data_IF_481282010600
#
_entry.id   IF_481282010600
#
_cell.length_a   1.000
_cell.length_b   1.000
_cell.length_c   1.000
_cell.angle_alpha   90.00
_cell.angle_beta   90.00
_cell.angle_gamma   90.00
#
_symmetry.space_group_name_H-M   'P 1'
#
loop_
_entity.id
_entity.type
_entity.pdbx_description
1 polymer ?
#
# COMPACT_ATOMS: atom_id res chain seq x y z
N UNK A 1 19.85 -26.82 -55.88
CA UNK A 1 21.12 -26.23 -54.99
C UNK A 1 19.96 -24.97 -54.42
N UNK A 2 19.83 -24.51 -53.17
CA UNK A 2 18.88 -23.39 -52.58
C UNK A 2 19.98 -23.12 -51.29
N UNK A 3 20.75 -21.98 -51.78
CA UNK A 3 21.55 -20.96 -51.16
C UNK A 3 20.32 -20.92 -49.74
N UNK A 4 20.98 -20.45 -48.38
CA UNK A 4 20.21 -20.44 -47.20
C UNK A 4 20.62 -18.87 -47.47
N UNK A 5 19.57 -17.74 -47.69
CA UNK A 5 19.40 -16.29 -47.37
C UNK A 5 19.73 -16.44 -45.95
N UNK A 6 20.97 -15.78 -45.31
CA UNK A 6 20.98 -15.39 -44.03
C UNK A 6 20.55 -13.95 -43.79
N UNK A 7 18.88 -13.99 -43.54
CA UNK A 7 19.19 -12.50 -43.15
C UNK A 7 19.69 -11.95 -41.80
N UNK A 8 20.52 -11.25 -41.76
CA UNK A 8 21.48 -10.75 -40.72
C UNK A 8 20.30 -9.44 -40.38
N UNK A 9 19.51 -9.28 -39.26
CA UNK A 9 18.72 -8.49 -38.81
C UNK A 9 19.85 -7.58 -37.96
N UNK A 10 19.52 -6.11 -39.05
CA UNK A 10 20.59 -4.93 -38.54
C UNK A 10 19.58 -4.93 -37.59
N UNK A 11 20.19 -4.85 -36.08
CA UNK A 11 20.07 -4.52 -34.82
C UNK A 11 20.06 -2.80 -35.24
N UNK A 12 19.02 -2.33 -35.27
CA UNK A 12 18.72 -0.25 -35.52
C UNK A 12 19.09 -0.20 -34.32
N UNK A 13 20.32 0.56 -33.74
CA UNK A 13 21.06 0.66 -32.13
C UNK A 13 19.91 2.69 -32.37
N UNK A 14 19.31 2.49 -31.37
CA UNK A 14 18.43 3.55 -30.74
C UNK A 14 19.92 4.58 -30.72
N UNK A 15 19.46 6.19 -30.91
CA UNK A 15 19.92 6.84 -30.55
C UNK A 15 20.12 7.40 -29.35
N UNK A 16 19.37 7.19 -28.53
CA UNK A 16 18.89 7.20 -27.28
C UNK A 16 18.18 6.43 -26.33
N UNK A 17 18.44 6.47 -25.16
CA UNK A 17 17.28 5.97 -24.08
C UNK A 17 15.72 6.71 -23.71
N UNK A 18 14.61 6.04 -24.39
CA UNK A 18 13.18 6.79 -23.95
C UNK A 18 12.62 5.87 -23.12
N UNK A 19 12.84 6.55 -22.01
CA UNK A 19 12.60 6.05 -20.37
C UNK A 19 10.63 6.53 -20.27
N UNK A 20 9.72 5.79 -19.93
CA UNK A 20 9.00 5.83 -18.97
C UNK A 20 8.94 5.70 -17.74
N UNK A 21 8.80 6.87 -16.44
CA UNK A 21 9.11 5.95 -14.89
C UNK A 21 7.53 5.91 -14.78
N UNK A 22 7.19 5.02 -14.26
CA UNK A 22 6.16 4.17 -13.88
C UNK A 22 6.17 4.51 -12.52
N UNK A 23 5.80 5.46 -11.77
CA UNK A 23 5.98 5.56 -10.20
C UNK A 23 5.04 6.69 -9.69
N UNK A 24 4.04 5.86 -8.56
CA UNK A 24 2.99 6.81 -8.20
C UNK A 24 3.85 7.48 -7.34
N UNK A 25 2.97 8.81 -6.71
CA UNK A 25 2.86 10.02 -6.00
C UNK A 25 4.12 10.42 -5.67
N UNK A 26 5.43 9.06 -5.15
CA UNK A 26 6.59 9.51 -4.45
C UNK A 26 7.71 9.95 -5.31
N UNK A 27 7.65 10.17 -6.45
CA UNK A 27 8.97 10.23 -7.70
C UNK A 27 9.00 11.80 -8.03
N UNK A 28 9.93 12.52 -7.30
CA UNK A 28 10.22 13.80 -7.99
C UNK A 28 10.67 13.97 -9.87
N UNK A 29 9.86 13.56 -10.66
CA UNK A 29 9.85 13.51 -12.06
C UNK A 29 10.94 14.59 -12.35
N UNK A 30 10.44 15.66 -12.00
CA UNK A 30 11.37 17.54 -12.07
C UNK A 30 12.78 16.95 -12.07
N UNK A 31 12.90 16.46 -10.55
CA UNK A 31 14.31 16.45 -10.01
C UNK A 31 14.84 15.32 -11.16
N UNK A 32 14.36 14.22 -11.38
CA UNK A 32 15.44 13.24 -12.05
C UNK A 32 15.64 13.49 -13.65
N UNK A 33 14.44 14.20 -14.09
CA UNK A 33 14.81 14.32 -15.62
C UNK A 33 15.84 15.90 -15.86
N UNK A 34 15.61 16.51 -14.33
CA UNK A 34 17.40 17.85 -14.45
C UNK A 34 18.34 17.23 -14.35
N UNK A 35 18.25 16.03 -13.63
CA UNK A 35 19.92 15.17 -13.32
C UNK A 35 20.17 13.97 -13.99
N UNK A 36 19.52 13.79 -14.77
CA UNK A 36 19.40 12.51 -16.27
C UNK A 36 19.24 12.85 -17.46
N UNK A 37 19.82 14.38 -17.79
CA UNK A 37 19.50 14.99 -18.99
C UNK A 37 20.23 13.79 -19.96
N UNK A 38 21.09 13.34 -20.38
CA UNK A 38 21.48 12.18 -21.50
C UNK A 38 20.19 11.49 -21.19
N UNK A 39 19.48 11.02 -21.11
CA UNK A 39 18.24 10.46 -21.49
C UNK A 39 16.91 11.40 -21.73
N UNK A 40 15.98 10.37 -22.31
CA UNK A 40 14.95 11.38 -22.71
C UNK A 40 13.81 10.55 -21.65
N UNK A 41 13.19 11.74 -21.50
CA UNK A 41 11.49 11.30 -20.61
C UNK A 41 10.43 11.29 -21.18
N UNK A 42 9.40 10.40 -20.83
CA UNK A 42 8.46 10.31 -21.98
C UNK A 42 7.29 9.96 -20.88
N UNK A 43 5.67 10.73 -21.79
CA UNK A 43 4.75 10.49 -20.41
C UNK A 43 3.99 8.90 -21.06
N UNK A 44 4.29 8.62 -21.91
CA UNK A 44 3.63 7.74 -22.32
C UNK A 44 4.26 6.51 -22.24
N UNK A 45 3.83 5.60 -21.89
CA UNK A 45 4.52 4.39 -21.81
C UNK A 45 5.13 3.29 -22.94
N UNK A 46 3.84 3.87 -23.97
CA UNK A 46 4.02 3.28 -25.46
C UNK A 46 5.29 4.27 -26.11
N UNK A 47 5.51 4.85 -26.14
CA UNK A 47 6.43 6.35 -26.46
C UNK A 47 7.87 5.58 -26.11
N UNK A 48 8.33 4.62 -25.36
CA UNK A 48 9.13 4.38 -24.73
C UNK A 48 9.58 3.11 -24.98
N UNK A 49 10.53 3.34 -24.51
CA UNK A 49 11.96 1.53 -25.01
C UNK A 49 12.31 0.89 -24.07
N UNK A 50 12.36 2.04 -22.62
CA UNK A 50 12.59 1.61 -21.55
C UNK A 50 11.20 1.76 -20.51
N UNK A 51 10.96 1.27 -19.75
CA UNK A 51 9.99 1.42 -18.98
C UNK A 51 10.32 0.90 -17.49
N UNK A 52 10.23 2.28 -16.54
CA UNK A 52 10.55 1.60 -15.29
C UNK A 52 9.61 1.90 -14.16
N UNK A 53 9.28 0.56 -13.47
CA UNK A 53 8.35 0.50 -12.76
C UNK A 53 8.52 0.27 -10.98
N UNK A 54 8.38 1.19 -10.37
CA UNK A 54 8.79 1.65 -8.99
C UNK A 54 7.30 0.97 -8.04
N UNK A 55 8.02 -0.14 -7.21
CA UNK A 55 6.99 -0.27 -6.29
C UNK A 55 7.55 -0.50 -5.10
N UNK A 56 6.68 0.15 -4.05
CA UNK A 56 7.30 -0.09 -2.46
C UNK A 56 6.66 -0.72 -1.75
N UNK A 57 7.42 -1.45 -0.89
CA UNK A 57 7.03 -2.44 -0.08
C UNK A 57 6.73 -2.27 1.47
N UNK A 58 6.70 -2.80 2.69
CA UNK A 58 7.03 -2.02 3.93
C UNK A 58 7.91 -3.04 4.50
N UNK A 59 9.09 -2.17 4.74
CA UNK A 59 9.79 -3.04 5.44
C UNK A 59 9.82 -2.74 6.68
N UNK A 60 10.57 -3.29 7.11
CA UNK A 60 11.00 -4.35 8.79
C UNK A 60 10.75 -2.88 9.95
N UNK A 61 11.11 -1.57 9.19
CA UNK A 61 11.45 -0.47 10.10
C UNK A 61 10.26 0.74 10.00
N UNK A 62 9.67 0.52 9.40
CA UNK A 62 8.57 1.62 9.24
C UNK A 62 9.59 2.27 8.43
N UNK A 63 10.27 1.48 7.53
CA UNK A 63 10.51 2.18 6.35
C UNK A 63 10.20 1.28 5.21
N UNK A 64 11.41 1.41 3.83
CA UNK A 64 10.09 0.66 3.02
C UNK A 64 11.52 0.10 2.06
N UNK A 65 11.14 -1.19 1.20
CA UNK A 65 11.73 -1.81 0.06
C UNK A 65 11.12 -1.32 -0.98
N UNK A 66 12.31 -0.93 -1.74
CA UNK A 66 11.75 0.09 -2.47
C UNK A 66 12.32 -1.08 -4.36
N UNK A 67 11.27 -1.50 -4.67
CA UNK A 67 11.90 -2.51 -6.11
C UNK A 67 12.01 -1.39 -7.63
N UNK A 68 12.89 -1.45 -8.42
CA UNK A 68 13.12 -0.39 -9.14
C UNK A 68 12.99 -1.46 -10.78
N UNK A 69 11.70 -2.31 -11.39
CA UNK A 69 12.33 -2.77 -12.69
C UNK A 69 12.37 -2.48 -14.02
N UNK A 70 13.59 -2.37 -14.19
CA UNK A 70 13.76 -1.92 -15.71
C UNK A 70 13.24 -2.94 -16.71
N UNK A 71 12.52 -2.46 -17.71
CA UNK A 71 11.61 -3.29 -18.71
C UNK A 71 12.19 -2.96 -19.81
N UNK A 72 12.75 -3.60 -20.82
CA UNK A 72 13.27 -3.32 -22.32
C UNK A 72 12.32 -3.57 -22.78
N UNK A 73 11.58 -2.30 -24.02
CA UNK A 73 11.10 -2.68 -24.87
C UNK A 73 11.55 -2.53 -26.24
N UNK A 74 10.51 -2.93 -27.39
CA UNK A 74 11.06 -2.41 -28.77
C UNK A 74 12.69 -3.42 -28.83
N UNK A 75 13.64 -1.81 -29.24
CA UNK A 75 14.99 -2.75 -29.42
C UNK A 75 15.84 -3.04 -28.12
N UNK A 76 15.45 -3.06 -26.95
CA UNK A 76 15.49 -3.31 -25.67
C UNK A 76 14.96 -4.75 -25.37
N UNK A 77 14.10 -5.20 -25.80
CA UNK A 77 13.20 -6.49 -25.52
C UNK A 77 14.19 -7.71 -24.93
N UNK A 78 14.18 -7.93 -24.08
CA UNK A 78 14.35 -9.05 -23.19
C UNK A 78 15.50 -8.18 -22.24
N UNK A 79 16.09 -7.63 -22.24
CA UNK A 79 16.73 -6.94 -21.60
C UNK A 79 16.33 -6.37 -20.03
N UNK A 80 15.96 -7.32 -19.08
CA UNK A 80 15.13 -6.76 -17.71
C UNK A 80 16.20 -6.30 -16.45
N UNK A 81 16.13 -5.47 -15.94
CA UNK A 81 17.18 -5.88 -14.61
C UNK A 81 15.72 -5.23 -13.42
N UNK A 82 16.21 -5.87 -11.94
CA UNK A 82 15.78 -4.68 -10.98
C UNK A 82 16.42 -5.26 -9.82
N UNK A 83 16.16 -3.98 -9.40
CA UNK A 83 17.11 -3.40 -8.37
C UNK A 83 16.54 -2.83 -7.04
N UNK A 84 16.57 -3.11 -5.81
CA UNK A 84 16.24 -3.18 -4.69
C UNK A 84 16.85 -2.02 -3.50
N UNK A 85 15.93 -1.16 -3.18
CA UNK A 85 16.66 -0.02 -2.18
C UNK A 85 16.07 -0.45 -0.77
N UNK A 86 16.47 0.03 -0.20
CA UNK A 86 15.84 0.15 1.43
C UNK A 86 16.31 1.28 1.87
N UNK A 87 14.70 1.84 2.09
CA UNK A 87 14.60 3.55 2.22
C UNK A 87 14.21 3.61 3.73
N UNK A 88 14.90 3.80 4.94
CA UNK A 88 14.71 4.11 6.38
C UNK A 88 13.58 4.85 6.84
N UNK A 89 12.70 4.34 7.67
CA UNK A 89 11.38 5.28 7.74
C UNK A 89 11.35 6.83 7.99
N UNK A 90 12.36 7.59 8.62
CA UNK A 90 12.84 8.64 8.82
C UNK A 90 13.94 9.46 7.65
N UNK A 91 13.82 9.21 6.45
CA UNK A 91 14.39 9.45 5.37
C UNK A 91 13.81 11.00 4.47
N UNK A 92 14.50 11.83 4.54
CA UNK A 92 13.70 12.93 4.15
C UNK A 92 13.67 12.86 2.67
N UNK A 93 12.64 13.35 2.31
CA UNK A 93 11.76 13.75 0.81
C UNK A 93 13.42 13.84 -0.20
N UNK A 94 14.34 14.88 0.25
CA UNK A 94 15.43 15.18 -0.50
C UNK A 94 16.56 14.17 -0.35
N UNK A 95 16.23 13.19 0.39
CA UNK A 95 17.74 12.18 0.98
C UNK A 95 16.92 11.39 0.19
N UNK A 96 15.54 11.10 0.09
CA UNK A 96 15.02 9.59 -0.82
C UNK A 96 14.90 9.61 -2.08
N UNK A 97 15.05 10.86 -2.73
CA UNK A 97 15.17 11.30 -4.38
C UNK A 97 16.83 10.99 -4.34
N UNK A 98 17.20 11.48 -3.41
CA UNK A 98 19.15 10.83 -4.22
C UNK A 98 18.90 9.76 -4.29
N UNK A 99 18.77 8.80 -3.62
CA UNK A 99 18.87 7.36 -3.16
C UNK A 99 17.49 6.78 -4.67
N UNK A 100 16.92 7.17 -4.64
CA UNK A 100 16.30 6.94 -5.82
C UNK A 100 16.91 7.36 -7.25
N UNK A 101 17.49 8.48 -7.72
CA UNK A 101 18.28 9.08 -8.54
C UNK A 101 19.67 7.97 -8.56
N UNK A 102 20.60 7.83 -7.74
CA UNK A 102 21.64 6.56 -7.79
C UNK A 102 20.85 5.19 -8.38
N UNK A 103 19.92 4.52 -7.76
CA UNK A 103 19.26 3.41 -8.40
C UNK A 103 18.73 3.52 -10.05
N UNK A 104 18.47 4.81 -10.30
CA UNK A 104 18.01 4.83 -11.55
C UNK A 104 19.06 5.17 -12.33
N UNK A 105 19.98 5.62 -11.88
CA UNK A 105 21.69 5.56 -12.66
C UNK A 105 21.83 4.78 -13.10
N UNK A 106 21.89 3.58 -11.96
CA UNK A 106 22.82 2.57 -12.03
C UNK A 106 21.98 1.48 -13.22
N UNK A 107 20.23 1.43 -13.13
CA UNK A 107 19.70 0.50 -13.58
C UNK A 107 19.93 0.99 -15.39
N UNK A 108 19.31 2.21 -15.26
CA UNK A 108 19.52 2.80 -16.87
C UNK A 108 20.86 2.74 -17.62
N UNK A 109 21.83 2.82 -17.14
CA UNK A 109 23.40 2.32 -17.94
C UNK A 109 23.48 0.91 -18.49
N UNK A 110 22.90 0.02 -17.64
CA UNK A 110 22.83 -1.32 -18.68
C UNK A 110 21.95 -1.05 -20.40
N UNK A 111 21.51 0.09 -20.57
CA UNK A 111 20.13 0.38 -21.60
C UNK A 111 21.85 1.35 -22.58
N UNK A 112 21.75 2.35 -21.79
CA UNK A 112 22.87 3.47 -22.02
C UNK A 112 24.11 2.75 -22.82
N UNK A 113 24.83 1.86 -21.96
CA UNK A 113 25.62 0.81 -23.32
C UNK A 113 25.16 0.19 -24.49
N UNK A 114 24.38 0.25 -24.56
CA UNK A 114 23.66 -0.36 -26.22
C UNK A 114 23.35 0.49 -27.52
N UNK A 115 23.40 1.58 -26.74
CA UNK A 115 23.27 2.96 -27.63
C UNK A 115 24.31 3.82 -28.22
N UNK A 116 23.96 4.58 -29.17
CA UNK A 116 25.42 5.73 -29.29
C UNK A 116 25.86 6.94 -28.12
N UNK A 117 24.73 6.65 -27.57
CA UNK A 117 25.33 7.58 -26.23
C UNK A 117 26.65 7.45 -25.59
N UNK A 118 26.74 5.85 -25.17
CA UNK A 118 27.72 4.81 -24.70
C UNK A 118 29.09 5.98 -24.62
N UNK A 119 29.51 7.09 -25.56
CA UNK A 119 30.64 7.96 -25.12
C UNK A 119 30.09 9.09 -24.35
N UNK A 120 29.08 9.35 -23.63
CA UNK A 120 28.49 10.48 -22.75
C UNK A 120 28.38 10.01 -21.35
N UNK A 121 28.80 8.58 -20.87
CA UNK A 121 28.27 8.63 -19.98
C UNK A 121 29.44 7.64 -19.28
N UNK A 122 30.40 7.72 -18.26
CA UNK A 122 31.12 7.68 -17.75
C UNK A 122 31.21 6.84 -16.39
N UNK A 123 31.07 5.30 -15.94
CA UNK A 123 31.60 4.65 -14.45
C UNK A 123 32.66 5.00 -14.11
N UNK A 124 32.54 5.69 -13.30
CA UNK A 124 33.81 5.83 -12.23
C UNK A 124 33.53 5.04 -10.69
N UNK A 125 34.29 4.04 -10.37
CA UNK A 125 33.92 3.62 -9.65
C UNK A 125 34.79 4.28 -8.36
N UNK A 126 33.99 4.80 -7.31
CA UNK A 126 35.15 5.31 -6.21
C UNK A 126 34.86 4.42 -5.19
N UNK A 127 36.63 3.26 -4.57
CA UNK A 127 36.70 2.54 -3.44
C UNK A 127 35.87 3.41 -2.23
N UNK A 128 35.04 3.37 -2.19
CA UNK A 128 34.39 3.83 -0.52
C UNK A 128 35.07 2.66 0.10
N UNK A 129 36.36 2.80 1.00
CA UNK A 129 36.70 2.27 1.86
C UNK A 129 35.57 2.55 3.00
N UNK A 130 34.83 2.34 2.97
CA UNK A 130 33.93 1.26 4.24
C UNK A 130 34.89 1.07 5.17
N UNK A 131 34.65 1.74 6.32
CA UNK A 131 35.91 0.66 7.54
C UNK A 131 35.13 -1.00 7.44
N UNK A 132 36.01 -1.47 6.88
CA UNK A 132 35.46 -3.13 6.99
C UNK A 132 35.36 -3.69 8.46
N UNK A 133 35.07 -2.91 9.78
CA UNK A 133 35.18 -3.18 10.87
C UNK A 133 34.40 -2.49 11.84
N UNK A 134 32.65 -2.49 11.13
CA UNK A 134 31.73 -2.29 11.97
C UNK A 134 30.75 -3.59 11.12
N UNK A 135 30.89 -4.83 11.56
CA UNK A 135 29.68 -5.49 12.16
C UNK A 135 28.86 -4.78 12.89
N UNK A 136 28.07 -3.81 12.27
CA UNK A 136 27.11 -3.42 13.04
C UNK A 136 26.39 -4.21 13.87
N UNK A 137 26.95 -4.93 15.05
CA UNK A 137 25.80 -5.77 15.66
C UNK A 137 24.41 -5.35 15.89
N UNK A 138 23.50 -5.73 14.64
CA UNK A 138 22.22 -5.90 15.33
C UNK A 138 21.95 -5.47 16.75
N UNK A 139 22.05 -4.61 17.34
CA UNK A 139 21.61 -4.87 18.60
C UNK A 139 19.94 -5.02 19.32
N UNK A 140 19.64 -4.91 18.04
CA UNK A 140 17.92 -4.61 17.99
C UNK A 140 17.36 -5.76 17.36
N UNK A 141 18.12 -6.93 16.61
CA UNK A 141 17.75 -8.34 16.10
C UNK A 141 17.17 -8.14 15.12
N UNK A 142 16.73 -7.44 14.33
CA UNK A 142 16.07 -6.25 13.39
C UNK A 142 14.58 -5.31 14.19
N UNK A 143 14.63 -5.78 15.53
CA UNK A 143 13.16 -4.98 15.87
C UNK A 143 13.18 -3.31 15.93
N UNK A 144 12.66 -3.17 15.04
CA UNK A 144 12.04 -1.39 14.71
C UNK A 144 10.97 -1.00 16.12
N UNK A 145 11.07 0.26 16.84
CA UNK A 145 10.30 0.38 17.76
C UNK A 145 10.16 2.18 16.89
N UNK A 146 8.18 2.40 16.98
CA UNK A 146 8.44 3.84 16.45
C UNK A 146 6.57 4.38 17.03
N UNK A 147 7.37 5.48 17.31
CA UNK A 147 6.58 6.22 18.21
C UNK A 147 6.01 7.25 17.58
N UNK A 148 4.53 7.97 17.33
CA UNK A 148 4.01 8.81 16.63
C UNK A 148 2.86 9.36 17.61
N UNK A 149 2.50 11.33 17.64
CA UNK A 149 1.52 11.91 17.84
C UNK A 149 1.18 12.66 16.86
N UNK A 150 -0.13 13.07 16.89
CA UNK A 150 -0.58 13.81 15.91
C UNK A 150 -1.94 14.65 16.54
N UNK A 151 -1.85 15.63 16.40
CA UNK A 151 -2.68 16.97 16.47
C UNK A 151 -3.53 17.67 15.05
N UNK A 152 -4.99 17.81 14.92
CA UNK A 152 -5.22 18.00 13.95
C UNK A 152 -6.85 18.99 14.29
N UNK A 153 -6.51 20.49 14.13
CA UNK A 153 -7.86 21.05 14.44
C UNK A 153 -7.95 22.24 13.77
N UNK A 154 -9.40 22.60 13.24
CA UNK A 154 -10.13 23.82 12.52
C UNK A 154 -11.24 24.25 13.62
N UNK A 155 -11.56 25.00 12.81
CA UNK A 155 -12.69 25.89 13.41
C UNK A 155 -13.32 27.31 12.65
N UNK A 156 -14.15 27.42 13.58
CA UNK A 156 -14.72 28.67 12.79
C UNK A 156 -15.53 29.28 13.80
N UNK A 157 -16.28 30.11 14.06
CA UNK A 157 -17.37 30.69 14.63
C UNK A 157 -18.35 29.95 14.82
N UNK A 158 -18.57 29.51 16.43
CA UNK A 158 -19.72 28.51 16.16
C UNK A 158 -19.27 27.00 16.06
N UNK A 159 -18.05 26.90 15.39
CA UNK A 159 -17.98 25.43 15.72
C UNK A 159 -16.37 24.84 15.42
N UNK A 160 -16.38 24.03 16.57
CA UNK A 160 -14.61 23.85 15.80
C UNK A 160 -14.36 22.39 16.04
N UNK A 161 -13.36 21.63 15.21
CA UNK A 161 -13.32 20.37 15.39
C UNK A 161 -11.57 19.91 15.54
N UNK A 162 -11.66 18.63 16.66
CA UNK A 162 -9.92 18.44 17.01
C UNK A 162 -10.13 17.01 17.09
N UNK A 163 -9.16 16.58 16.38
CA UNK A 163 -8.85 15.03 16.70
C UNK A 163 -6.74 15.29 16.95
N UNK A 164 -6.87 13.93 17.96
CA UNK A 164 -5.85 13.51 18.66
C UNK A 164 -5.57 11.78 18.43
N UNK A 165 -4.29 11.76 17.57
CA UNK A 165 -4.06 9.92 17.61
C UNK A 165 -2.34 10.33 17.96
N UNK A 166 -2.57 9.22 18.70
CA UNK A 166 -1.27 8.59 19.12
C UNK A 166 -1.16 6.72 18.29
N UNK A 167 0.18 6.51 18.36
CA UNK A 167 0.33 5.08 17.52
C UNK A 167 1.83 5.06 18.00
N UNK A 168 1.67 3.70 18.68
CA UNK A 168 3.03 3.10 19.13
C UNK A 168 3.16 1.51 17.90
N UNK A 169 4.32 1.41 17.74
CA UNK A 169 4.47 0.33 16.48
C UNK A 169 5.74 -0.57 16.80
N UNK A 170 5.66 -1.88 17.03
CA UNK A 170 6.93 -2.53 17.56
C UNK A 170 6.57 -3.76 16.23
N UNK A 171 7.72 -4.03 15.26
CA UNK A 171 8.10 -4.73 14.32
C UNK A 171 9.02 -5.41 14.55
N UNK A 172 9.46 -6.90 13.55
CA UNK A 172 10.78 -7.55 13.71
C UNK A 172 10.49 -8.31 12.18
N UNK A 173 10.86 -7.80 11.13
CA UNK A 173 10.80 -8.65 10.31
C UNK A 173 12.21 -9.33 9.87
N UNK A 174 12.00 -10.95 9.33
CA UNK A 174 13.54 -11.91 8.70
C UNK A 174 13.32 -12.48 7.78
N UNK A 175 14.06 -13.13 7.09
CA UNK A 175 13.87 -13.86 5.64
C UNK A 175 12.96 -14.99 6.37
N UNK A 176 12.68 -15.78 8.01
CA UNK A 176 12.11 -16.83 7.77
C UNK A 176 10.81 -16.39 8.74
N UNK A 177 10.95 -15.55 9.34
CA UNK A 177 9.36 -14.58 10.33
C UNK A 177 9.17 -13.44 10.38
N UNK A 178 8.28 -13.20 10.16
CA UNK A 178 7.84 -11.35 10.51
C UNK A 178 6.47 -11.57 11.59
N UNK A 179 6.96 -10.06 12.61
CA UNK A 179 5.74 -10.05 13.67
C UNK A 179 6.04 -8.35 13.31
N UNK A 180 4.60 -7.96 13.57
CA UNK A 180 4.30 -6.73 13.30
C UNK A 180 3.06 -6.39 14.34
N UNK A 181 3.22 -5.15 14.83
CA UNK A 181 2.17 -4.76 16.09
C UNK A 181 2.01 -3.81 16.00
N UNK A 182 0.91 -2.81 16.24
CA UNK A 182 0.25 -1.23 16.53
C UNK A 182 -0.14 -1.47 17.29
N UNK A 183 -0.08 -0.17 18.53
CA UNK A 183 -1.21 0.63 19.12
C UNK A 183 -1.79 1.92 18.77
N UNK A 184 -2.88 1.98 18.93
CA UNK A 184 -3.54 3.61 18.27
C UNK A 184 -4.45 3.71 19.41
N UNK A 185 -4.23 5.22 19.52
CA UNK A 185 -5.20 5.60 20.17
C UNK A 185 -5.92 7.14 19.21
N UNK A 186 -7.25 7.12 19.22
CA UNK A 186 -7.35 8.09 18.30
C UNK A 186 -8.71 8.76 19.27
N UNK A 187 -8.93 9.94 19.43
CA UNK A 187 -9.85 11.45 20.11
C UNK A 187 -10.25 12.11 19.00
N UNK A 188 -12.15 12.19 18.39
CA UNK A 188 -12.08 13.47 17.67
C UNK A 188 -13.49 14.18 18.60
N UNK A 189 -12.84 15.39 18.71
CA UNK A 189 -13.98 16.45 19.57
C UNK A 189 -14.57 17.07 18.59
N UNK A 190 -15.91 17.59 18.80
CA UNK A 190 -17.00 18.50 18.04
C UNK A 190 -16.94 19.08 19.17
N UNK A 191 -17.28 20.55 19.13
CA UNK A 191 -17.69 21.79 19.46
C UNK A 191 -18.49 22.53 18.66
N UNK A 192 -19.82 22.82 19.07
CA UNK A 192 -21.07 23.50 18.66
C UNK A 192 -21.34 24.43 19.47
N UNK A 193 -21.08 25.98 19.13
CA UNK A 193 -21.30 26.93 19.84
C UNK A 193 -22.08 27.82 19.13
N UNK A 194 -23.29 27.98 19.44
CA UNK A 194 -24.34 29.31 18.75
C UNK A 194 -25.46 29.83 19.58
N UNK A 195 -25.25 31.04 19.87
CA UNK A 195 -26.15 31.87 20.92
C UNK A 195 -26.23 31.02 21.80
N UNK A 196 -27.52 30.72 22.50
CA UNK A 196 -27.60 29.86 23.86
C UNK A 196 -27.23 28.03 24.07
N UNK A 197 -27.10 27.45 22.43
CA UNK A 197 -26.95 26.38 22.12
C UNK A 197 -25.27 26.34 22.65
N UNK A 198 -24.94 24.93 23.03
CA UNK A 198 -23.35 24.83 23.62
C UNK A 198 -23.73 22.95 23.33
N UNK A 199 -23.05 22.34 22.24
CA UNK A 199 -22.36 20.83 22.18
C UNK A 199 -21.51 20.27 22.20
N UNK A 200 -21.15 19.88 23.09
CA UNK A 200 -19.75 19.00 22.97
C UNK A 200 -19.74 17.61 22.66
N UNK A 201 -18.89 16.79 21.14
CA UNK A 201 -19.35 15.72 21.45
C UNK A 201 -17.68 15.26 20.89
N UNK A 202 -17.22 13.69 21.64
CA UNK A 202 -16.80 13.43 22.03
C UNK A 202 -16.81 11.73 21.01
N UNK A 203 -15.75 11.05 20.04
CA UNK A 203 -15.57 9.93 20.07
C UNK A 203 -14.29 9.25 20.55
N UNK A 204 -13.79 8.33 21.07
CA UNK A 204 -12.80 7.51 21.20
C UNK A 204 -12.65 6.09 20.76
N UNK A 205 -11.75 5.79 20.26
CA UNK A 205 -11.32 4.29 19.72
C UNK A 205 -9.85 4.27 20.12
N UNK A 206 -10.18 3.00 20.36
CA UNK A 206 -8.07 2.06 20.47
C UNK A 206 -8.11 1.18 19.85
N UNK A 207 -7.30 0.84 19.09
CA UNK A 207 -6.80 -0.12 18.87
C UNK A 207 -5.83 -1.18 18.98
N UNK A 208 -4.97 -2.14 19.47
CA UNK A 208 -4.43 -3.10 19.28
C UNK A 208 -4.27 -4.23 18.08
N UNK A 209 -3.16 -4.48 17.04
CA UNK A 209 -3.44 -5.36 16.52
C UNK A 209 -1.51 -6.11 16.28
N UNK A 210 -1.81 -7.27 16.56
CA UNK A 210 -0.56 -8.15 16.59
C UNK A 210 -0.71 -9.29 15.43
N UNK A 211 0.30 -9.64 14.63
CA UNK A 211 0.47 -10.81 13.65
C UNK A 211 1.67 -11.14 13.84
N UNK A 212 1.83 -12.20 14.04
CA UNK A 212 3.24 -13.56 14.01
C UNK A 212 2.77 -14.41 12.80
N UNK A 213 3.44 -14.85 11.82
CA UNK A 213 3.69 -14.85 10.68
C UNK A 213 5.00 -15.90 10.39
N UNK A 214 5.25 -16.84 10.43
CA UNK A 214 6.70 -17.98 10.27
C UNK A 214 5.93 -18.56 8.48
N UNK A 215 7.43 -18.16 7.63
CA UNK A 215 7.76 -18.82 6.27
C UNK A 215 7.67 -20.34 6.31
N UNK A 216 7.29 -20.77 5.67
CA UNK A 216 7.47 -22.22 4.98
C UNK A 216 7.67 -22.83 3.52
N UNK A 217 8.84 -22.13 3.27
CA UNK A 217 9.27 -21.93 1.89
C UNK A 217 8.54 -20.99 1.53
N UNK A 218 8.29 -20.73 -0.05
CA UNK A 218 8.25 -19.88 -1.15
C UNK A 218 6.66 -19.49 -1.49
N UNK A 219 6.06 -20.58 -0.38
CA UNK A 219 4.26 -20.38 -0.80
C UNK A 219 3.61 -20.59 0.03
N UNK A 220 3.52 -21.10 1.03
CA UNK A 220 3.25 -21.13 2.35
C UNK A 220 3.23 -20.47 3.88
N UNK A 221 2.51 -20.09 4.36
CA UNK A 221 3.31 -19.29 5.46
C UNK A 221 1.80 -19.83 6.92
N UNK A 222 2.44 -19.78 7.45
CA UNK A 222 1.44 -20.26 8.72
C UNK A 222 1.72 -19.14 9.93
N UNK A 223 0.53 -18.98 10.71
CA UNK A 223 0.38 -17.82 11.68
C UNK A 223 -0.39 -17.59 12.52
N UNK A 224 -0.33 -16.44 12.93
CA UNK A 224 -1.40 -16.23 13.92
C UNK A 224 -1.92 -14.50 14.22
N UNK A 225 -2.92 -14.10 14.11
CA UNK A 225 -3.71 -12.52 14.22
C UNK A 225 -4.27 -12.22 15.68
N UNK A 226 -3.87 -11.27 16.20
CA UNK A 226 -4.67 -11.01 17.64
C UNK A 226 -4.85 -9.43 17.32
N UNK A 227 -6.50 -9.35 17.76
CA UNK A 227 -7.12 -7.92 17.50
C UNK A 227 -7.19 -7.59 18.55
N UNK A 228 -7.65 -6.69 19.12
CA UNK A 228 -8.04 -5.59 20.17
C UNK A 228 -9.08 -4.08 19.60
N UNK A 229 -9.77 -3.76 20.17
CA UNK A 229 -10.33 -2.71 19.68
C UNK A 229 -11.73 -2.26 20.68
N UNK A 230 -11.64 -1.08 21.13
CA UNK A 230 -12.95 -0.24 21.38
C UNK A 230 -13.06 1.02 20.74
N UNK A 231 -14.52 1.14 20.73
CA UNK A 231 -14.82 2.50 20.23
C UNK A 231 -15.98 2.63 20.38
N UNK A 232 -16.52 3.97 21.06
CA UNK A 232 -18.15 4.55 21.44
C UNK A 232 -19.08 4.87 20.31
N UNK A 233 -18.44 4.76 19.06
CA UNK A 233 -19.34 4.83 17.87
C UNK A 233 -19.74 3.62 17.02
N UNK A 234 -18.93 2.50 17.52
CA UNK A 234 -19.60 0.72 17.12
C UNK A 234 -19.98 0.19 18.52
N UNK A 235 -20.28 0.58 19.81
CA UNK A 235 -20.67 0.36 20.58
C UNK A 235 -20.10 -0.93 21.39
N UNK A 236 -18.63 -1.13 21.19
CA UNK A 236 -17.63 -1.65 21.63
C UNK A 236 -17.07 -1.17 23.04
N UNK A 237 -17.50 -1.30 23.98
CA UNK A 237 -16.43 -1.01 25.32
C UNK A 237 -14.75 -1.89 25.01
N UNK A 238 -14.56 -3.28 24.65
CA UNK A 238 -13.95 -3.93 24.29
C UNK A 238 -14.33 -5.47 23.17
N UNK A 239 -13.68 -5.48 22.44
CA UNK A 239 -13.28 -6.31 21.00
C UNK A 239 -12.29 -6.89 21.16
N UNK A 240 -12.54 -8.37 21.32
CA UNK A 240 -11.27 -8.84 21.55
C UNK A 240 -11.04 -10.46 20.20
N UNK A 241 -10.03 -10.42 19.34
CA UNK A 241 -10.09 -11.62 18.51
C UNK A 241 -9.11 -12.53 18.24
N UNK A 242 -8.27 -14.22 18.16
CA UNK A 242 -7.07 -14.51 17.93
C UNK A 242 -7.68 -15.27 17.11
N UNK A 243 -6.64 -14.96 16.03
CA UNK A 243 -7.33 -15.92 14.53
C UNK A 243 -6.01 -16.45 14.57
N UNK A 244 -5.55 -18.12 14.44
CA UNK A 244 -4.79 -18.67 13.82
C UNK A 244 -4.54 -18.77 12.40
N UNK A 245 -4.38 -18.66 11.39
CA UNK A 245 -4.16 -18.46 10.58
C UNK A 245 -3.02 -19.29 8.97
N UNK A 246 -3.48 -19.79 7.99
CA UNK A 246 -2.38 -20.11 7.05
C UNK A 246 -2.69 -19.40 5.68
N UNK A 247 -1.87 -19.29 5.05
CA UNK A 247 -2.16 -18.60 3.50
C UNK A 247 -1.05 -18.98 2.69
N UNK A 248 -1.24 -19.33 1.43
CA UNK A 248 -0.87 -19.89 0.56
C UNK A 248 -0.79 -18.96 -0.35
N UNK A 249 0.68 -18.83 -1.25
CA UNK A 249 0.55 -18.14 -2.40
C UNK A 249 1.00 -19.03 -3.59
N UNK A 250 0.31 -18.64 -4.58
CA UNK A 250 0.15 -19.86 -5.76
C UNK A 250 1.96 -19.04 -6.46
N UNK A 251 2.44 -18.06 -6.58
CA UNK A 251 3.61 -17.18 -7.01
C UNK A 251 4.80 -17.41 -5.85
N UNK A 252 5.91 -17.98 -6.03
CA UNK A 252 7.12 -17.56 -4.98
C UNK A 252 7.21 -16.17 -4.13
N UNK A 253 7.22 -16.34 -3.28
CA UNK A 253 7.11 -14.78 -2.22
C UNK A 253 8.21 -13.74 -2.56
N UNK A 254 9.20 -14.41 -3.85
CA UNK A 254 10.45 -13.61 -4.13
C UNK A 254 9.87 -12.89 -5.53
N UNK A 255 8.79 -13.49 -6.56
CA UNK A 255 7.84 -12.70 -7.25
C UNK A 255 6.92 -11.64 -6.92
N UNK A 256 7.06 -11.64 -5.31
CA UNK A 256 5.88 -10.35 -4.94
C UNK A 256 5.04 -8.83 -5.79
N UNK A 257 6.76 -8.61 -6.20
CA UNK A 257 6.44 -7.04 -6.68
C UNK A 257 5.98 -7.56 -8.09
N UNK A 258 5.85 -8.68 -8.67
CA UNK A 258 5.15 -8.25 -9.99
C UNK A 258 3.74 -9.22 -10.35
N UNK A 259 4.09 -10.02 -9.32
CA UNK A 259 2.46 -10.62 -9.20
C UNK A 259 2.44 -11.58 -8.25
N UNK A 260 1.18 -11.66 -7.70
CA UNK A 260 1.10 -12.54 -6.22
C UNK A 260 -0.53 -12.65 -6.06
N UNK A 261 -0.95 -13.88 -6.15
CA UNK A 261 -1.98 -14.60 -5.56
C UNK A 261 -1.72 -15.53 -4.61
N UNK A 262 -2.46 -14.66 -3.16
CA UNK A 262 -2.87 -15.30 -1.69
C UNK A 262 -4.13 -15.54 -1.40
N UNK A 263 -3.86 -16.65 -0.82
CA UNK A 263 -4.83 -16.98 -0.24
C UNK A 263 -4.88 -17.75 1.20
N UNK A 264 -5.25 -16.47 2.09
CA UNK A 264 -5.44 -16.79 3.65
C UNK A 264 -6.53 -17.32 4.39
N UNK A 265 -6.44 -18.67 5.18
CA UNK A 265 -7.61 -18.77 5.70
C UNK A 265 -7.52 -18.72 7.23
N UNK A 266 -8.53 -18.68 8.29
CA UNK A 266 -8.55 -18.78 9.33
C UNK A 266 -9.49 -18.89 10.20
N UNK A 267 -9.28 -19.47 11.68
CA UNK A 267 -10.81 -19.36 12.23
C UNK A 267 -10.39 -18.31 13.71
N UNK A 268 -11.21 -17.69 13.88
CA UNK A 268 -11.00 -16.66 14.92
C UNK A 268 -12.39 -17.04 15.94
N UNK A 269 -11.29 -16.79 17.09
CA UNK A 269 -12.14 -16.92 18.56
C UNK A 269 -12.28 -15.53 19.07
N UNK A 270 -13.18 -15.39 19.08
CA UNK A 270 -14.17 -13.78 19.42
C UNK A 270 -14.32 -13.66 20.78
N UNK A 271 -14.43 -12.70 21.65
CA UNK A 271 -14.85 -12.08 22.52
C UNK A 271 -15.45 -10.49 22.70
N UNK A 272 -16.77 -10.12 22.83
CA UNK A 272 -17.14 -9.11 22.82
C UNK A 272 -17.81 -8.57 23.88
N UNK A 273 -17.32 -7.56 24.26
CA UNK A 273 -17.98 -6.13 25.90
C UNK A 273 -18.58 -5.24 24.82
N UNK A 274 -20.32 -4.72 25.33
CA UNK A 274 -20.44 -3.84 24.80
C UNK A 274 -21.14 -2.59 26.12
N UNK A 275 -20.77 -1.33 25.38
CA UNK A 275 -21.06 -0.15 26.41
C UNK A 275 -22.85 -0.26 26.65
N UNK A 276 -23.51 -0.32 25.65
CA UNK A 276 -24.92 -0.60 25.39
C UNK A 276 -25.97 -2.03 24.87
N UNK A 277 -26.43 -2.27 25.67
CA UNK A 277 -27.88 -3.71 25.54
C UNK A 277 -27.81 -3.52 23.54
N UNK A 278 -27.27 -4.79 22.95
CA UNK A 278 -27.26 -4.85 21.80
C UNK A 278 -28.97 -5.52 21.27
N UNK A 279 -29.23 -5.27 20.02
CA UNK A 279 -30.50 -5.68 19.29
C UNK A 279 -30.71 -6.98 19.58
N UNK A 280 -29.75 -7.78 19.96
CA UNK A 280 -29.52 -9.37 20.29
C UNK A 280 -30.30 -9.21 22.15
N UNK A 281 -30.17 -8.46 22.79
CA UNK A 281 -30.51 -8.50 23.73
C UNK A 281 -28.87 -8.62 25.14
N UNK A 282 -27.75 -8.34 24.40
CA UNK A 282 -26.33 -9.23 24.87
C UNK A 282 -25.83 -7.86 25.19
N UNK A 283 -24.95 -7.93 26.17
CA UNK A 283 -24.10 -6.87 27.23
C UNK A 283 -22.15 -7.55 27.05
N UNK A 284 -22.31 -8.89 26.67
CA UNK A 284 -21.08 -9.47 26.44
C UNK A 284 -21.75 -10.95 25.74
N UNK A 285 -20.58 -11.32 24.71
CA UNK A 285 -20.68 -12.58 24.06
C UNK A 285 -19.62 -13.01 23.59
N UNK A 286 -19.21 -14.36 23.50
CA UNK A 286 -18.31 -15.30 22.88
C UNK A 286 -18.83 -16.16 22.03
N UNK A 287 -18.06 -15.72 20.59
CA UNK A 287 -18.35 -16.84 19.17
C UNK A 287 -16.82 -16.92 18.62
N UNK A 288 -17.20 -18.14 17.67
CA UNK A 288 -16.34 -18.12 16.81
C UNK A 288 -16.54 -17.93 15.45
N UNK A 289 -15.75 -17.42 14.22
CA UNK A 289 -15.95 -17.10 13.01
C UNK A 289 -14.54 -17.68 12.08
N UNK A 290 -15.27 -17.83 10.35
CA UNK A 290 -14.01 -17.91 9.75
C UNK A 290 -13.67 -16.65 9.59
N UNK A 291 -12.07 -16.81 8.83
CA UNK A 291 -11.51 -15.42 8.83
C UNK A 291 -10.70 -15.82 7.18
N UNK A 292 -11.35 -15.53 6.14
CA UNK A 292 -10.83 -15.89 4.68
C UNK A 292 -10.16 -14.51 3.80
N UNK A 293 -9.81 -14.45 3.08
CA UNK A 293 -8.67 -13.01 2.38
C UNK A 293 -8.33 -14.10 0.99
N UNK A 294 -8.67 -13.06 0.03
CA UNK A 294 -7.84 -13.47 -1.25
C UNK A 294 -7.56 -12.32 -2.33
N UNK A 295 -5.94 -12.09 -1.92
CA UNK A 295 -5.42 -11.27 -2.60
C UNK A 295 -4.99 -11.43 -4.44
N UNK A 296 -4.95 -10.48 -5.03
CA UNK A 296 -4.32 -10.68 -6.66
C UNK A 296 -4.05 -9.29 -6.80
N UNK A 297 -2.38 -9.64 -6.75
CA UNK A 297 -1.78 -8.16 -7.54
C UNK A 297 -1.18 -8.48 -8.47
N UNK A 298 -1.24 -7.97 -10.03
CA UNK A 298 0.23 -7.64 -10.99
C UNK A 298 0.15 -6.62 -11.52
N UNK A 299 1.66 -5.99 -11.93
CA UNK A 299 2.23 -5.15 -12.23
C UNK A 299 2.85 -5.13 -13.47
N UNK A 300 2.40 -4.58 -14.57
CA UNK A 300 3.23 -4.76 -15.77
C UNK A 300 3.38 -3.66 -16.94
N UNK A 301 4.09 -3.75 -17.83
CA UNK A 301 4.09 -2.10 -18.77
C UNK A 301 2.79 -1.47 -19.03
N UNK A 302 1.44 -2.44 -19.45
CA UNK A 302 0.18 -1.85 -19.50
C UNK A 302 -0.15 -1.36 -18.09
N UNK A 303 -0.14 -0.98 -17.16
CA UNK A 303 -0.24 -1.15 -16.03
C UNK A 303 -0.20 -1.69 -15.00
N UNK A 304 -1.37 -1.66 -13.76
CA UNK A 304 -1.42 -2.48 -12.43
C UNK A 304 -2.89 -3.33 -12.55
N UNK A 305 -2.89 -3.98 -11.89
CA UNK A 305 -4.36 -4.30 -11.43
C UNK A 305 -4.24 -4.86 -9.70
N UNK A 306 -5.08 -4.51 -8.96
CA UNK A 306 -4.82 -5.23 -7.68
C UNK A 306 -6.36 -5.30 -7.38
N UNK A 307 -6.78 -6.61 -6.71
CA UNK A 307 -8.39 -7.35 -6.23
C UNK A 307 -7.55 -8.03 -4.87
N UNK A 308 -8.26 -6.90 -3.79
CA UNK A 308 -8.56 -7.90 -2.53
C UNK A 308 -10.10 -8.32 -1.50
N UNK A 309 -10.47 -9.61 -1.65
CA UNK A 309 -11.81 -9.94 -1.31
C UNK A 309 -11.27 -10.92 0.11
N UNK A 310 -11.98 -10.02 1.17
CA UNK A 310 -11.84 -10.22 2.74
C UNK A 310 -13.26 -10.67 3.13
N UNK A 311 -13.30 -11.52 3.59
CA UNK A 311 -14.26 -12.32 4.40
C UNK A 311 -14.66 -12.80 6.28
N UNK A 312 -15.41 -12.63 6.29
CA UNK A 312 -15.37 -13.06 8.36
C UNK A 312 -16.63 -13.49 7.76
N UNK A 313 -17.08 -14.74 8.68
CA UNK A 313 -18.66 -15.31 8.67
C UNK A 313 -18.38 -15.68 10.26
N UNK A 314 -19.42 -15.10 11.07
CA UNK A 314 -19.88 -16.05 12.43
C UNK A 314 -20.24 -17.36 12.58
N UNK A 315 -19.51 -18.20 13.20
CA UNK A 315 -19.83 -19.77 13.44
C UNK A 315 -20.61 -19.48 14.38
N UNK A 316 -22.05 -19.09 13.91
CA UNK A 316 -23.47 -19.59 14.09
C UNK A 316 -24.41 -20.83 13.89
N UNK A 317 -25.17 -21.54 14.62
CA UNK A 317 -25.70 -22.73 13.74
C UNK A 317 -27.35 -22.63 13.21
N UNK A 318 -27.38 -21.14 13.92
CA UNK A 318 -29.08 -20.89 13.94
C UNK A 318 -28.69 -19.84 12.53
N UNK A 319 -28.13 -19.67 12.27
CA UNK A 319 -27.82 -18.28 11.26
C UNK A 319 -26.56 -18.21 10.67
N UNK A 320 -26.36 -18.79 9.38
CA UNK A 320 -25.18 -18.76 8.94
C UNK A 320 -25.45 -17.60 7.67
N UNK A 321 -26.20 -16.49 8.12
CA UNK A 321 -26.38 -15.13 7.34
C UNK A 321 -25.41 -14.44 7.76
N UNK A 322 -24.59 -14.51 9.11
CA UNK A 322 -23.92 -12.82 10.11
C UNK A 322 -22.87 -13.70 9.49
N UNK A 323 -22.36 -12.47 8.04
CA UNK A 323 -20.88 -12.32 7.63
C UNK A 323 -21.09 -10.90 6.95
N UNK A 324 -19.48 -10.35 6.72
CA UNK A 324 -18.94 -9.44 6.66
C UNK A 324 -17.80 -9.59 5.34
N UNK A 325 -18.48 -8.93 4.31
CA UNK A 325 -17.24 -9.56 3.15
C UNK A 325 -17.10 -8.10 2.46
N UNK A 326 -15.57 -7.93 2.09
CA UNK A 326 -15.49 -6.27 1.72
C UNK A 326 -14.18 -7.07 0.27
N UNK A 327 -14.67 -6.46 -0.60
CA UNK A 327 -14.11 -6.61 -2.19
C UNK A 327 -13.84 -4.69 -2.13
N UNK A 328 -12.11 -4.94 -2.38
CA UNK A 328 -11.25 -3.92 -3.36
C UNK A 328 -10.82 -4.02 -4.27
N UNK A 329 -11.27 -3.16 -5.52
CA UNK A 329 -10.09 -3.24 -6.83
C UNK A 329 -9.76 -2.16 -7.25
N UNK A 330 -8.58 -2.09 -7.63
CA UNK A 330 -7.95 -0.57 -8.16
C UNK A 330 -6.89 -1.12 -9.80
N UNK A 331 -6.90 -0.15 -10.48
CA UNK A 331 -6.96 -0.38 -11.95
C UNK A 331 -5.92 0.76 -12.27
N UNK A 332 -4.71 0.43 -12.88
CA UNK A 332 -4.43 1.36 -13.59
C UNK A 332 -3.86 0.99 -14.82
N UNK A 333 -4.53 1.63 -15.90
CA UNK A 333 -4.25 1.03 -17.32
C UNK A 333 -4.46 2.07 -18.35
N UNK A 334 -3.17 1.70 -18.81
CA UNK A 334 -2.19 2.24 -20.10
C UNK A 334 -3.49 1.54 -21.69
N UNK A 335 -4.23 2.62 -21.78
CA UNK A 335 -5.07 1.61 -22.87
C UNK A 335 -4.62 1.94 -24.09
N UNK A 336 -4.14 3.23 -24.38
CA UNK A 336 -3.49 3.49 -25.93
C UNK A 336 -2.57 4.52 -25.32
N UNK A 337 -2.02 5.19 -26.65
CA UNK A 337 -1.20 6.13 -26.27
C UNK A 337 -1.23 7.32 -26.07
N UNK A 338 -1.02 7.96 -24.83
CA UNK A 338 -1.47 8.66 -24.16
C UNK A 338 -3.09 8.57 -23.38
N UNK A 339 -3.70 7.41 -24.11
CA UNK A 339 -4.76 7.18 -23.10
C UNK A 339 -4.30 6.48 -21.96
N UNK A 340 -5.37 6.19 -20.67
CA UNK A 340 -5.12 5.74 -19.46
C UNK A 340 -6.22 5.76 -18.37
N UNK A 341 -6.83 4.91 -17.80
CA UNK A 341 -7.88 4.48 -17.20
C UNK A 341 -7.25 4.01 -15.81
N UNK A 342 -7.88 5.47 -14.58
CA UNK A 342 -7.79 4.45 -13.46
C UNK A 342 -8.98 4.47 -12.94
N UNK A 343 -9.02 3.28 -11.71
CA UNK A 343 -10.40 2.88 -11.58
C UNK A 343 -10.14 2.68 -10.06
N UNK A 344 -10.60 2.69 -9.29
CA UNK A 344 -10.88 2.01 -7.71
C UNK A 344 -12.52 2.24 -7.09
N UNK A 345 -12.55 0.43 -6.64
CA UNK A 345 -13.97 0.17 -6.01
C UNK A 345 -13.38 -0.39 -5.16
N UNK A 346 -14.22 -0.25 -4.34
CA UNK A 346 -14.44 -0.69 -2.56
C UNK A 346 -15.99 -1.10 -1.88
N UNK A 347 -16.44 -2.20 -2.24
CA UNK A 347 -17.98 -2.73 -1.56
C UNK A 347 -17.70 -3.37 -0.26
N UNK A 348 -18.24 -3.12 0.51
CA UNK A 348 -18.30 -4.13 1.77
C UNK A 348 -20.23 -3.98 2.04
N UNK A 349 -20.21 -5.74 2.27
CA UNK A 349 -21.50 -6.41 2.73
C UNK A 349 -21.65 -6.91 4.01
N UNK A 350 -22.13 -5.93 5.09
CA UNK A 350 -22.22 -6.26 6.61
C UNK A 350 -23.51 -6.91 6.73
N UNK A 351 -23.39 -7.94 7.13
CA UNK A 351 -24.74 -9.00 7.52
C UNK A 351 -24.32 -9.02 9.30
N UNK A 352 -23.01 -8.85 10.10
CA UNK A 352 -22.61 -9.46 11.00
C UNK A 352 -22.71 -8.62 12.32
N UNK A 353 -23.48 -7.19 11.86
CA UNK A 353 -23.58 -5.95 12.92
C UNK A 353 -24.35 -6.24 14.39
N UNK A 354 -23.83 -6.99 15.31
CA UNK A 354 -24.15 -8.01 16.18
C UNK A 354 -23.98 -6.91 17.18
N UNK A 355 -23.33 -5.74 16.92
CA UNK A 355 -22.55 -4.76 18.05
C UNK A 355 -23.49 -3.96 18.10
N UNK A 356 -25.01 -3.81 17.10
CA UNK A 356 -25.72 -2.28 17.27
C UNK A 356 -26.35 -2.44 18.35
N UNK A 357 -26.64 -1.54 18.96
CA UNK A 357 -27.75 -0.67 20.33
C UNK A 357 -28.98 -0.91 19.98
N UNK A 358 -29.21 -1.49 21.22
CA UNK A 358 -30.74 -1.73 21.31
C UNK A 358 -31.65 -0.62 20.85
N UNK A 359 -31.25 0.48 22.03
CA UNK A 359 -32.05 1.84 21.51
C UNK A 359 -32.24 2.17 20.46
N UNK A 360 -31.09 2.40 19.80
CA UNK A 360 -31.05 2.90 17.82
C UNK A 360 -30.30 4.06 18.57
N UNK A 361 -29.81 5.03 17.65
CA UNK A 361 -29.50 6.22 17.97
C UNK A 361 -30.24 7.42 17.72
N UNK A 362 -30.11 8.59 18.51
CA UNK A 362 -31.13 9.79 18.64
C UNK A 362 -30.81 10.68 17.06
N UNK A 363 -31.56 11.26 16.83
CA UNK A 363 -31.34 12.40 15.49
C UNK A 363 -29.98 13.19 15.51
N UNK A 364 -29.97 13.46 16.37
CA UNK A 364 -28.34 14.12 17.12
C UNK A 364 -27.25 13.11 16.61
N UNK A 365 -27.52 12.19 17.07
CA UNK A 365 -25.87 10.86 17.13
C UNK A 365 -26.14 10.58 15.47
N UNK A 366 -27.11 10.63 14.98
CA UNK A 366 -27.29 10.45 13.28
C UNK A 366 -26.77 11.17 12.61
N UNK A 367 -26.68 12.51 12.93
CA UNK A 367 -26.36 13.70 11.97
C UNK A 367 -24.91 13.90 12.33
N UNK A 368 -24.50 13.34 13.58
CA UNK A 368 -23.31 13.65 14.12
C UNK A 368 -22.46 12.46 14.04
N UNK A 369 -23.15 11.63 13.15
CA UNK A 369 -22.45 10.18 12.91
C UNK A 369 -21.57 9.75 14.37
N UNK A 370 -22.29 9.81 15.23
CA UNK A 370 -21.88 9.72 16.66
C UNK A 370 -22.02 7.78 16.95
N UNK A 371 -22.89 7.62 16.59
CA UNK A 371 -23.65 5.86 16.73
C UNK A 371 -23.63 5.02 14.81
N UNK A 372 -22.84 4.05 14.75
CA UNK A 372 -23.46 3.51 13.93
C UNK A 372 -24.55 2.98 13.27
N UNK A 373 -25.26 3.23 11.99
CA UNK A 373 -26.49 2.38 11.86
C UNK A 373 -26.52 1.15 11.06
N UNK A 374 -27.61 0.74 11.32
CA UNK A 374 -27.57 -0.44 10.29
C UNK A 374 -27.49 -0.40 9.11
N UNK A 375 -26.57 -1.08 8.23
CA UNK A 375 -26.16 -0.83 6.80
C UNK A 375 -25.94 -2.11 6.25
N UNK A 376 -26.98 -2.97 5.51
CA UNK A 376 -26.37 -3.88 4.51
C UNK A 376 -25.40 -3.92 3.52
N UNK A 377 -24.68 -2.90 3.28
CA UNK A 377 -23.62 -2.69 2.46
C UNK A 377 -23.27 -0.97 2.47
N UNK A 378 -22.15 -0.86 2.03
CA UNK A 378 -21.52 0.73 1.65
C UNK A 378 -20.30 0.18 0.62
N UNK A 379 -20.38 0.95 -0.87
CA UNK A 379 -19.40 0.81 -1.37
C UNK A 379 -18.86 2.82 -1.80
N UNK A 380 -17.81 2.44 -2.44
CA UNK A 380 -17.23 3.62 -3.01
C UNK A 380 -16.94 3.64 -4.06
N UNK A 381 -16.73 4.54 -5.46
CA UNK A 381 -16.26 3.82 -7.00
C UNK A 381 -15.44 5.46 -6.84
N UNK A 382 -14.54 5.13 -7.36
CA UNK A 382 -13.53 6.15 -8.47
C UNK A 382 -13.09 5.62 -9.79
N UNK A 383 -13.69 6.69 -10.63
CA UNK A 383 -13.55 6.52 -12.48
C UNK A 383 -13.18 7.63 -12.48
N UNK A 384 -11.54 7.70 -13.71
CA UNK A 384 -10.63 8.31 -13.98
C UNK A 384 -10.30 8.13 -15.58
N UNK A 385 -10.90 8.75 -16.86
CA UNK A 385 -9.98 8.36 -18.10
C UNK A 385 -9.28 9.95 -18.38
N UNK A 386 -7.64 9.65 -18.22
CA UNK A 386 -7.09 10.57 -18.86
C UNK A 386 -6.51 10.21 -20.72
N UNK A 387 -6.47 11.33 -21.06
CA UNK A 387 -6.13 11.93 -22.45
C UNK A 387 -5.08 12.45 -22.63
N UNK A 388 -3.45 11.99 -22.54
CA UNK A 388 -2.39 12.88 -22.72
C UNK A 388 -2.31 13.26 -24.29
N UNK A 389 -2.02 14.28 -24.86
CA UNK A 389 -1.50 14.58 -26.36
C UNK A 389 -0.69 15.81 -26.57
N UNK A 390 0.02 15.23 -27.67
CA UNK A 390 0.65 16.48 -27.58
C UNK A 390 2.30 16.46 -27.29
N UNK A 391 3.28 17.20 -27.26
CA UNK A 391 4.44 16.56 -27.00
C UNK A 391 4.66 15.57 -25.49
N UNK A 392 5.33 14.52 -26.04
CA UNK A 392 5.48 13.68 -25.07
C UNK A 392 6.55 13.57 -24.62
N UNK A 393 7.18 13.68 -24.90
CA UNK A 393 9.15 14.16 -24.64
C UNK A 393 8.60 15.51 -23.50
N UNK A 394 9.67 14.68 -22.14
CA UNK A 394 9.07 15.41 -20.87
C UNK A 394 10.77 15.85 -20.50
N UNK A 395 11.66 16.46 -21.17
CA UNK A 395 12.71 16.67 -20.25
C UNK A 395 12.62 18.61 -19.78
N UNK A 396 12.37 18.97 -20.50
CA UNK A 396 12.13 20.22 -19.73
C UNK A 396 11.34 20.57 -18.46
N UNK A 397 12.08 20.54 -17.26
CA UNK A 397 11.43 21.26 -16.07
C UNK A 397 11.68 22.73 -16.35
N UNK A 398 10.50 23.61 -16.00
CA UNK A 398 11.04 24.96 -15.48
C UNK A 398 10.15 25.12 -14.09
N UNK A 399 10.62 25.77 -12.97
CA UNK A 399 10.04 25.71 -11.80
C UNK A 399 9.56 27.02 -11.50
N UNK A 400 9.61 28.01 -12.63
CA UNK A 400 9.32 29.61 -12.62
C UNK A 400 7.90 29.31 -12.15
N UNK A 401 7.46 30.12 -11.11
CA UNK A 401 5.96 30.30 -10.90
C UNK A 401 5.13 30.45 -11.97
#
# INVERSE_FOLDING_TARGET
MFAPMIIIAQTTTSDQVKIYLDCSWRCDDDFFQREMSYVDFYRDAKSANLHIIVKSERGSAGGEIVAFRFIGIEEFEGVNNTLALDVPANTSDASERALYLEVLKKGVYAYIIRTKADNVVSLSYSENKTDKNETDKNKWNNWVFRTSVSGYTNGEEGYSYSRYNGRFTANQITAESKFTSSFSINSNVSRFEYDDFSLVTETKSRYANMTYVKSKGEHLSIGARTNYSQSTSQNYDGHYAFSPCVEYNMFPYSESSEHRLSLLYGISANHNDYTDTTVYLKTSENFASHLFELTYDNSQTWGSFSLSINGNQILDKEDLKKYNVGISSNVDWNIAKGLSLNYFAYINFDRAQIHLPLNGATYEEIILRQKELESNYFYYMNIGLSYTFGSMKNNIVNPRF
#
